data_IF_457884089680
#
_entry.id   IF_457884089680
#
_cell.length_a   1.000
_cell.length_b   1.000
_cell.length_c   1.000
_cell.angle_alpha   90.00
_cell.angle_beta   90.00
_cell.angle_gamma   90.00
#
_symmetry.space_group_name_H-M   'P 1'
#
loop_
_entity.id
_entity.type
_entity.pdbx_description
1 polymer ?
#
# COMPACT_ATOMS: atom_id res chain seq x y z
N UNK A 1 14.58 50.78 7.46
CA UNK A 1 14.64 52.21 8.69
C UNK A 1 13.24 51.49 9.54
N UNK A 2 13.66 51.74 10.94
CA UNK A 2 12.50 51.97 12.00
C UNK A 2 12.52 49.87 12.85
N UNK A 3 13.40 49.58 13.21
CA UNK A 3 13.79 49.73 14.88
C UNK A 3 13.18 49.26 15.95
N UNK A 4 12.82 47.86 16.60
CA UNK A 4 12.97 47.68 18.18
C UNK A 4 11.61 47.36 18.21
N UNK A 5 11.27 46.51 18.90
CA UNK A 5 11.75 46.49 20.85
C UNK A 5 11.68 45.23 21.43
N UNK A 6 12.52 44.91 21.39
CA UNK A 6 12.64 43.76 23.04
C UNK A 6 11.77 44.60 24.35
N UNK A 7 11.48 43.19 25.09
CA UNK A 7 11.31 43.20 26.35
C UNK A 7 11.76 42.36 26.96
N UNK A 8 12.64 42.04 27.55
CA UNK A 8 12.61 41.75 28.76
C UNK A 8 12.14 42.24 30.32
N UNK A 9 11.86 41.28 31.10
CA UNK A 9 12.14 41.58 33.00
C UNK A 9 11.50 40.36 33.23
N UNK A 10 11.65 39.26 34.24
CA UNK A 10 13.07 40.05 35.58
C UNK A 10 12.89 38.80 36.89
N UNK A 11 13.46 38.43 37.01
CA UNK A 11 13.28 37.12 38.50
C UNK A 11 12.91 38.13 38.98
N UNK A 12 12.38 37.37 39.99
CA UNK A 12 12.12 36.92 41.81
C UNK A 12 12.43 36.09 42.55
N UNK A 13 13.47 36.53 43.08
CA UNK A 13 14.03 35.36 44.39
C UNK A 13 13.53 35.61 45.59
N UNK A 14 13.45 34.77 46.34
CA UNK A 14 13.28 35.40 47.99
C UNK A 14 12.54 34.34 48.90
N UNK A 15 12.27 33.92 49.79
CA UNK A 15 13.44 33.47 50.74
C UNK A 15 13.05 32.17 51.34
N UNK A 16 13.97 31.40 52.51
CA UNK A 16 14.05 31.10 53.36
C UNK A 16 13.93 31.60 54.88
N UNK A 17 13.63 31.45 56.05
CA UNK A 17 14.28 30.61 57.13
C UNK A 17 13.48 30.02 57.93
N UNK A 18 14.17 29.36 58.58
CA UNK A 18 14.06 29.17 60.14
C UNK A 18 13.15 28.04 60.48
N UNK A 19 14.30 26.74 61.33
CA UNK A 19 14.73 26.74 62.46
C UNK A 19 13.95 26.32 63.81
N UNK A 20 13.26 24.95 64.40
CA UNK A 20 13.80 24.01 65.64
C UNK A 20 13.73 25.28 66.69
N UNK A 21 13.26 24.41 68.05
CA UNK A 21 14.12 23.17 68.49
C UNK A 21 13.35 21.77 68.71
N UNK A 22 13.82 21.21 69.33
CA UNK A 22 14.30 19.77 70.09
C UNK A 22 12.95 19.98 71.74
N UNK A 23 12.72 18.30 72.17
CA UNK A 23 13.00 18.82 73.48
C UNK A 23 12.71 16.59 73.62
N UNK A 24 13.93 16.21 74.18
CA UNK A 24 14.14 15.35 74.59
C UNK A 24 13.07 14.73 75.70
N UNK A 25 12.99 13.12 75.81
CA UNK A 25 12.55 12.66 76.89
C UNK A 25 13.34 11.40 76.99
N UNK A 26 14.29 11.15 78.02
CA UNK A 26 14.62 9.66 78.09
C UNK A 26 13.82 8.87 79.46
N UNK A 27 13.32 7.86 78.57
CA UNK A 27 12.89 6.79 79.73
C UNK A 27 13.47 5.49 79.50
N UNK A 28 14.60 5.20 80.31
CA UNK A 28 14.93 3.46 79.97
C UNK A 28 13.95 2.74 81.32
N UNK A 29 13.49 1.28 80.39
CA UNK A 29 12.67 0.55 80.76
C UNK A 29 13.63 -1.00 80.35
N UNK A 30 14.59 -1.62 81.21
CA UNK A 30 15.05 -2.83 80.61
C UNK A 30 14.09 -3.81 80.96
N UNK A 31 13.66 -4.71 80.21
CA UNK A 31 12.99 -6.17 80.23
C UNK A 31 13.62 -7.08 79.58
N UNK A 32 14.49 -7.94 80.27
CA UNK A 32 15.13 -9.24 79.50
C UNK A 32 13.74 -10.04 79.52
N UNK A 33 13.95 -10.81 78.48
CA UNK A 33 13.53 -12.16 78.28
C UNK A 33 13.32 -12.90 76.67
N UNK A 34 14.31 -13.66 76.71
CA UNK A 34 13.66 -14.89 76.07
C UNK A 34 14.20 -14.99 74.46
N UNK A 35 15.29 -15.74 73.78
CA UNK A 35 15.30 -15.79 72.65
C UNK A 35 14.56 -17.19 72.11
N UNK A 36 13.74 -16.73 71.12
CA UNK A 36 12.85 -17.34 70.64
C UNK A 36 13.37 -17.45 69.50
N UNK A 37 14.13 -18.60 68.70
CA UNK A 37 14.36 -18.44 67.55
C UNK A 37 13.00 -19.15 66.30
N UNK A 38 12.38 -17.63 66.09
CA UNK A 38 11.39 -18.46 64.95
C UNK A 38 12.77 -18.25 63.49
N UNK A 39 12.40 -19.27 63.21
CA UNK A 39 12.87 -19.45 61.35
C UNK A 39 11.95 -19.02 60.87
N UNK A 40 12.51 -17.27 60.29
CA UNK A 40 11.89 -16.89 59.08
C UNK A 40 11.39 -17.46 57.84
N UNK A 41 10.32 -17.80 58.01
CA UNK A 41 9.51 -18.01 56.36
C UNK A 41 10.16 -17.37 55.34
N UNK A 42 10.67 -17.87 54.70
CA UNK A 42 11.25 -17.00 53.58
C UNK A 42 10.04 -16.68 52.81
N UNK A 43 9.55 -15.85 52.31
CA UNK A 43 7.77 -15.80 51.50
C UNK A 43 8.86 -15.73 50.23
N UNK A 44 8.24 -17.40 49.67
CA UNK A 44 8.19 -17.72 48.46
C UNK A 44 7.74 -16.44 47.59
N UNK A 45 7.91 -15.76 46.71
CA UNK A 45 7.50 -15.10 45.89
C UNK A 45 6.80 -15.85 44.84
N UNK A 46 5.48 -15.71 45.16
CA UNK A 46 4.58 -16.29 43.97
C UNK A 46 4.30 -15.93 42.72
N UNK A 47 5.29 -16.54 41.71
CA UNK A 47 4.87 -15.78 40.52
C UNK A 47 3.88 -15.87 40.30
N UNK A 48 3.40 -14.41 39.71
CA UNK A 48 1.99 -14.79 38.91
C UNK A 48 1.85 -15.82 37.71
N UNK A 49 1.01 -16.05 37.93
CA UNK A 49 0.50 -17.28 37.12
C UNK A 49 0.58 -17.38 36.00
N UNK A 50 1.49 -17.45 34.83
CA UNK A 50 1.44 -17.48 33.78
C UNK A 50 0.14 -18.19 32.78
N UNK A 51 0.22 -16.53 32.24
CA UNK A 51 -1.24 -16.63 31.31
C UNK A 51 -1.35 -17.89 30.28
N UNK A 52 -2.54 -18.66 30.56
CA UNK A 52 -2.53 -19.80 29.47
C UNK A 52 -2.73 -19.92 27.89
N UNK A 53 -2.43 -19.14 27.28
CA UNK A 53 -2.56 -18.85 25.86
C UNK A 53 -3.40 -20.40 25.01
N UNK A 54 -4.56 -19.80 24.82
CA UNK A 54 -5.25 -20.97 24.41
C UNK A 54 -4.95 -21.66 22.82
N UNK A 55 -4.83 -22.97 22.88
CA UNK A 55 -3.71 -23.72 21.71
C UNK A 55 -4.53 -23.33 20.39
N UNK A 56 -5.22 -22.76 20.20
CA UNK A 56 -6.26 -21.85 18.90
C UNK A 56 -5.12 -21.00 18.62
N UNK A 57 -5.21 -19.92 19.41
CA UNK A 57 -4.15 -18.51 19.48
C UNK A 57 -2.93 -19.19 18.62
N UNK A 58 -2.33 -20.11 19.85
CA UNK A 58 -0.80 -20.44 19.21
C UNK A 58 -0.51 -21.14 18.09
N UNK A 59 -1.91 -22.53 17.57
CA UNK A 59 -1.76 -22.31 16.16
C UNK A 59 -1.87 -21.22 15.14
N UNK A 60 -2.36 -20.39 15.19
CA UNK A 60 -2.26 -19.37 14.23
C UNK A 60 -1.05 -18.26 14.26
N UNK A 61 -0.63 -18.29 15.56
CA UNK A 61 0.79 -17.86 15.52
C UNK A 61 2.15 -18.66 15.28
N UNK A 62 1.48 -20.09 15.27
CA UNK A 62 2.95 -21.02 14.26
C UNK A 62 1.91 -20.63 12.81
N UNK A 63 1.21 -20.62 12.79
CA UNK A 63 0.73 -20.54 10.97
C UNK A 63 1.46 -19.28 10.20
N UNK A 64 1.43 -18.36 11.32
CA UNK A 64 1.46 -16.87 10.20
C UNK A 64 3.60 -17.02 10.56
N UNK A 65 4.66 -17.57 11.63
CA UNK A 65 5.28 -17.87 11.70
C UNK A 65 5.77 -18.73 10.25
N UNK A 66 5.09 -19.54 10.11
CA UNK A 66 5.46 -20.56 8.94
C UNK A 66 5.15 -19.58 7.40
N UNK A 67 4.03 -19.19 7.63
CA UNK A 67 3.81 -18.14 6.12
C UNK A 67 4.90 -17.43 5.77
N UNK A 68 5.63 -16.44 6.93
CA UNK A 68 6.85 -15.82 7.28
C UNK A 68 8.16 -16.44 6.75
N UNK A 69 8.42 -17.54 6.73
CA UNK A 69 9.28 -18.62 6.96
C UNK A 69 9.55 -18.82 5.49
N UNK A 70 8.51 -19.54 4.77
CA UNK A 70 8.08 -19.91 3.09
C UNK A 70 8.11 -18.55 2.51
N UNK A 71 7.66 -17.49 2.69
CA UNK A 71 7.21 -16.23 1.60
C UNK A 71 8.64 -15.39 1.35
N UNK A 72 9.29 -15.35 2.73
CA UNK A 72 10.40 -14.68 3.31
C UNK A 72 11.36 -14.37 2.19
N UNK A 73 11.81 -15.68 1.53
CA UNK A 73 13.12 -15.87 0.71
C UNK A 73 12.42 -15.24 -0.53
N UNK A 74 11.03 -14.95 -1.22
CA UNK A 74 10.62 -14.69 -2.41
C UNK A 74 10.82 -13.12 -2.26
N UNK A 75 10.39 -12.60 -1.23
CA UNK A 75 10.70 -10.86 -0.78
C UNK A 75 11.90 -10.57 -1.06
N UNK A 76 12.18 -9.38 -2.07
CA UNK A 76 13.63 -8.74 -2.04
C UNK A 76 13.34 -7.32 -1.68
N UNK A 77 14.59 -6.55 -1.65
CA UNK A 77 14.61 -4.99 -1.69
C UNK A 77 15.23 -4.94 -3.30
N UNK A 78 14.30 -3.39 -3.76
CA UNK A 78 14.73 -3.10 -4.53
C UNK A 78 15.11 -1.24 -4.25
N UNK A 79 16.78 -1.69 -4.69
CA UNK A 79 17.25 -0.31 -4.81
C UNK A 79 17.22 0.55 -6.23
N UNK A 80 17.04 2.17 -5.60
CA UNK A 80 17.19 2.69 -7.22
C UNK A 80 18.12 4.12 -6.66
N UNK A 81 18.50 4.44 -7.72
CA UNK A 81 19.19 6.09 -7.73
C UNK A 81 17.61 6.97 -7.22
N UNK A 82 16.77 6.81 -7.28
CA UNK A 82 15.29 7.31 -6.07
C UNK A 82 15.25 7.14 -5.82
N UNK A 83 15.09 5.45 -5.20
CA UNK A 83 14.68 5.50 -3.68
C UNK A 83 14.50 3.91 -3.58
N UNK A 84 14.12 3.10 -2.58
CA UNK A 84 13.45 1.79 -2.02
C UNK A 84 12.56 1.09 -2.37
N UNK A 85 12.16 -0.34 -2.47
CA UNK A 85 11.00 -0.36 -2.61
C UNK A 85 11.15 -1.98 -2.18
N UNK A 86 10.03 -2.70 -2.23
CA UNK A 86 9.72 -4.10 -2.27
C UNK A 86 9.72 -5.28 -3.65
N UNK A 87 9.88 -5.91 -3.98
CA UNK A 87 9.94 -6.87 -4.95
C UNK A 87 9.65 -8.25 -4.46
N UNK A 88 9.22 -9.18 -5.73
CA UNK A 88 8.75 -10.71 -5.26
C UNK A 88 9.28 -11.42 -6.64
N UNK A 89 10.10 -12.49 -6.02
CA UNK A 89 10.57 -13.11 -6.94
C UNK A 89 9.87 -14.02 -7.79
N UNK A 90 8.92 -13.90 -8.95
CA UNK A 90 7.92 -13.85 -10.02
C UNK A 90 8.47 -15.51 -10.44
N UNK A 91 9.33 -15.39 -11.12
CA UNK A 91 9.95 -17.03 -11.29
C UNK A 91 11.64 -17.06 -11.09
N UNK A 92 11.72 -18.62 -11.26
CA UNK A 92 13.22 -19.00 -11.44
C UNK A 92 14.02 -18.47 -12.17
N UNK A 93 13.90 -18.03 -13.62
CA UNK A 93 14.69 -17.07 -14.36
C UNK A 93 14.86 -15.84 -14.13
N UNK A 94 15.17 -15.17 -12.71
CA UNK A 94 15.56 -13.32 -12.48
C UNK A 94 14.21 -12.84 -12.48
N UNK A 95 13.06 -12.99 -12.84
CA UNK A 95 12.21 -11.90 -12.76
C UNK A 95 11.73 -12.10 -11.68
N UNK A 96 11.66 -10.43 -11.11
CA UNK A 96 10.63 -9.83 -10.42
C UNK A 96 9.81 -9.04 -10.64
N UNK A 97 8.76 -9.20 -9.82
CA UNK A 97 7.58 -7.79 -10.05
C UNK A 97 7.73 -7.09 -8.50
N UNK A 98 6.91 -5.89 -8.91
CA UNK A 98 7.29 -4.97 -8.00
C UNK A 98 6.29 -3.87 -8.97
N UNK A 99 6.06 -2.53 -7.83
CA UNK A 99 5.36 -1.46 -8.56
C UNK A 99 6.08 -0.86 -9.38
N UNK A 100 5.39 0.47 -10.15
CA UNK A 100 5.95 1.26 -11.10
C UNK A 100 6.32 2.11 -11.08
N UNK A 101 5.76 2.84 -9.57
CA UNK A 101 6.29 3.57 -9.12
C UNK A 101 7.93 3.63 -8.49
N UNK A 102 7.89 2.59 -7.61
CA UNK A 102 9.13 1.96 -7.17
C UNK A 102 10.29 2.61 -8.45
N UNK A 103 10.06 1.68 -9.84
CA UNK A 103 10.97 2.28 -10.52
C UNK A 103 10.66 3.28 -11.56
N UNK A 104 9.65 4.18 -11.20
CA UNK A 104 9.70 5.34 -12.11
C UNK A 104 11.07 6.41 -11.95
N UNK A 105 10.77 6.65 -13.37
CA UNK A 105 12.61 7.93 -13.18
C UNK A 105 13.67 7.77 -12.94
N UNK A 106 13.93 6.45 -12.43
CA UNK A 106 15.16 5.37 -12.07
C UNK A 106 16.29 5.27 -13.00
N UNK A 107 17.39 5.29 -13.17
CA UNK A 107 18.19 4.69 -14.47
C UNK A 107 18.66 3.33 -13.76
N UNK A 108 19.17 3.20 -12.31
CA UNK A 108 19.62 2.19 -12.08
C UNK A 108 19.21 0.96 -10.95
N UNK A 109 19.10 -0.32 -10.90
CA UNK A 109 18.22 -1.11 -9.78
C UNK A 109 19.61 -1.49 -9.34
N UNK A 110 19.45 -1.83 -8.18
CA UNK A 110 19.76 -3.18 -7.57
C UNK A 110 19.05 -4.27 -7.09
N UNK A 111 19.00 -5.52 -6.65
CA UNK A 111 18.28 -6.05 -6.45
C UNK A 111 19.06 -6.96 -4.81
N UNK A 112 18.44 -6.58 -3.59
CA UNK A 112 19.02 -7.59 -2.06
C UNK A 112 18.30 -8.91 -2.29
N UNK A 113 18.27 -9.68 -2.02
CA UNK A 113 17.65 -11.19 -1.90
C UNK A 113 17.81 -11.46 -0.21
N UNK A 114 17.07 -12.25 0.28
CA UNK A 114 16.83 -12.25 1.76
C UNK A 114 17.89 -12.97 2.12
N UNK A 115 19.23 -13.80 1.22
CA UNK A 115 20.31 -14.20 2.46
C UNK A 115 21.20 -12.72 2.43
N UNK A 116 20.84 -11.45 1.75
CA UNK A 116 21.84 -10.06 2.17
C UNK A 116 22.55 -10.07 0.55
N UNK A 117 22.64 -11.17 -0.57
CA UNK A 117 23.54 -11.35 -1.75
C UNK A 117 22.77 -10.09 -2.82
N UNK A 118 23.23 -9.42 -3.04
CA UNK A 118 23.24 -8.02 -4.16
C UNK A 118 23.14 -8.15 -5.68
N UNK A 119 22.59 -8.24 -6.42
CA UNK A 119 23.07 -7.96 -7.85
C UNK A 119 22.19 -6.61 -8.29
N UNK A 120 23.06 -6.52 -9.46
CA UNK A 120 22.29 -5.41 -10.44
C UNK A 120 21.01 -6.36 -11.13
N UNK A 121 20.42 -5.18 -11.49
CA UNK A 121 18.92 -5.49 -12.15
C UNK A 121 19.28 -4.38 -13.37
N UNK A 122 17.84 -5.07 -14.44
CA UNK A 122 17.28 -4.12 -15.46
C UNK A 122 15.53 -4.66 -15.07
N UNK A 123 15.44 -3.20 -15.78
CA UNK A 123 13.94 -3.11 -16.34
C UNK A 123 13.71 -4.13 -17.76
N UNK A 124 12.89 -4.79 -16.83
CA UNK A 124 12.24 -5.96 -17.98
C UNK A 124 11.22 -4.96 -18.87
N UNK A 125 10.27 -4.21 -17.72
CA UNK A 125 9.14 -3.55 -18.44
C UNK A 125 8.08 -2.83 -17.15
N UNK A 126 7.36 -1.75 -17.62
CA UNK A 126 6.14 -1.36 -16.43
C UNK A 126 5.02 -1.08 -17.29
N UNK A 127 4.00 -1.34 -16.80
CA UNK A 127 3.12 -0.67 -17.10
C UNK A 127 1.94 0.26 -15.99
N UNK A 128 2.01 1.54 -15.74
CA UNK A 128 2.09 2.43 -14.95
C UNK A 128 0.32 2.39 -14.70
N UNK A 129 -0.20 1.88 -15.83
CA UNK A 129 -2.30 2.15 -15.45
C UNK A 129 -2.18 1.24 -14.40
N UNK A 130 -1.34 -0.12 -14.30
CA UNK A 130 -1.76 -0.84 -13.28
C UNK A 130 -0.88 -0.99 -11.96
N UNK A 131 0.16 0.10 -12.20
CA UNK A 131 0.77 0.48 -10.79
C UNK A 131 2.20 -1.03 -10.94
N UNK A 132 2.31 -1.78 -11.95
CA UNK A 132 3.02 -3.02 -12.21
C UNK A 132 4.40 -2.80 -12.69
N UNK A 133 5.44 -3.47 -12.45
CA UNK A 133 7.06 -3.71 -13.27
C UNK A 133 7.46 -4.80 -12.97
N UNK A 134 8.45 -5.11 -14.25
CA UNK A 134 9.44 -6.63 -14.18
C UNK A 134 11.02 -5.92 -14.33
N UNK A 135 11.26 -6.44 -13.13
CA UNK A 135 13.02 -6.45 -13.09
C UNK A 135 13.24 -7.36 -13.65
N UNK A 136 14.85 -7.50 -14.28
CA UNK A 136 15.48 -9.09 -13.83
C UNK A 136 16.82 -9.13 -13.92
N UNK A 137 17.09 -9.88 -13.30
CA UNK A 137 18.79 -10.87 -12.22
C UNK A 137 18.69 -11.54 -13.03
N UNK A 138 20.56 -11.93 -13.26
CA UNK A 138 21.06 -13.02 -13.05
C UNK A 138 21.46 -13.53 -12.23
N UNK A 139 20.54 -14.33 -11.29
CA UNK A 139 21.11 -14.84 -10.03
C UNK A 139 20.72 -16.36 -10.14
N UNK A 140 20.79 -17.21 -9.57
CA UNK A 140 20.41 -18.71 -9.14
C UNK A 140 20.16 -19.06 -8.05
N UNK A 141 19.22 -19.95 -7.98
CA UNK A 141 19.10 -20.60 -6.75
C UNK A 141 17.74 -19.43 -6.25
N UNK A 142 16.90 -18.66 -6.78
CA UNK A 142 16.04 -17.76 -6.47
C UNK A 142 14.96 -19.44 -5.72
N UNK A 143 13.85 -18.05 -5.19
CA UNK A 143 12.88 -19.09 -4.55
C UNK A 143 11.37 -17.84 -5.17
N UNK A 144 11.11 -18.81 -6.43
CA UNK A 144 9.86 -18.60 -6.83
C UNK A 144 8.53 -18.01 -5.73
N UNK A 145 7.94 -17.60 -5.73
CA UNK A 145 6.26 -16.74 -5.04
C UNK A 145 5.27 -18.02 -5.62
N UNK A 146 4.50 -18.19 -4.75
CA UNK A 146 2.99 -19.23 -5.32
C UNK A 146 2.24 -17.79 -5.80
N UNK A 147 1.44 -17.40 -6.25
CA UNK A 147 0.43 -16.86 -6.60
C UNK A 147 -0.93 -17.67 -6.33
N UNK A 148 -1.80 -17.49 -5.40
CA UNK A 148 -3.26 -17.51 -5.54
C UNK A 148 -3.99 -16.92 -6.58
N UNK A 149 -5.57 -17.23 -6.73
CA UNK A 149 -6.22 -17.03 -7.37
C UNK A 149 -7.19 -16.23 -6.84
N UNK A 150 -6.51 -14.89 -7.14
CA UNK A 150 -7.49 -13.57 -6.50
C UNK A 150 -8.82 -13.56 -6.66
N UNK A 151 -9.68 -14.51 -7.64
CA UNK A 151 -10.89 -14.25 -7.90
C UNK A 151 -11.96 -15.13 -7.07
N UNK A 152 -11.22 -16.03 -5.91
CA UNK A 152 -11.68 -16.99 -4.93
C UNK A 152 -11.30 -16.19 -3.76
N UNK A 153 -10.84 -14.81 -3.71
CA UNK A 153 -11.20 -14.21 -1.98
C UNK A 153 -11.80 -13.67 -1.71
N UNK A 154 -12.08 -13.83 -0.02
CA UNK A 154 -13.79 -13.28 0.37
C UNK A 154 -13.32 -12.42 1.49
N UNK A 155 -14.03 -11.37 1.43
CA UNK A 155 -13.49 -10.11 2.85
C UNK A 155 -13.58 -11.21 3.96
N UNK A 156 -13.16 -10.64 4.66
CA UNK A 156 -12.41 -11.18 6.18
C UNK A 156 -11.50 -11.96 5.94
N UNK A 157 -11.20 -13.11 5.09
CA UNK A 157 -9.83 -13.37 4.85
C UNK A 157 -8.47 -13.10 5.27
N UNK A 158 -7.85 -13.46 5.95
CA UNK A 158 -6.32 -13.23 6.72
C UNK A 158 -5.44 -13.08 5.61
N UNK A 159 -5.11 -12.13 5.79
CA UNK A 159 -3.94 -11.36 5.16
C UNK A 159 -2.50 -11.26 5.32
N UNK A 160 -1.03 -11.16 5.43
CA UNK A 160 -0.26 -10.50 6.02
C UNK A 160 0.51 -9.54 4.80
N UNK A 161 1.40 -8.58 5.03
CA UNK A 161 1.78 -8.15 4.09
C UNK A 161 3.42 -8.05 4.53
N UNK A 162 3.80 -8.68 3.65
CA UNK A 162 5.72 -8.72 3.65
C UNK A 162 6.43 -8.16 2.87
N UNK A 163 7.33 -7.17 3.14
CA UNK A 163 7.89 -6.47 2.27
C UNK A 163 9.65 -6.02 2.82
N UNK A 164 10.65 -6.30 2.37
CA UNK A 164 11.80 -5.70 2.72
C UNK A 164 12.32 -4.65 2.27
N UNK A 165 11.83 -3.43 3.71
CA UNK A 165 12.44 -2.09 3.20
C UNK A 165 14.12 -1.91 3.24
N UNK A 166 14.64 -2.76 4.07
CA UNK A 166 16.07 -2.73 4.71
C UNK A 166 16.97 -3.75 4.17
N UNK A 167 16.28 -4.72 3.54
CA UNK A 167 17.45 -5.28 3.06
C UNK A 167 18.06 -6.75 3.90
N UNK A 168 17.55 -6.34 5.34
CA UNK A 168 18.26 -7.04 6.49
C UNK A 168 17.47 -8.08 7.19
N UNK A 169 15.51 -8.07 6.98
CA UNK A 169 14.76 -8.12 7.62
C UNK A 169 13.67 -8.22 6.97
N UNK A 170 12.68 -9.25 6.82
CA UNK A 170 11.48 -9.10 6.38
C UNK A 170 10.50 -8.02 7.25
N UNK A 171 9.74 -6.70 6.90
CA UNK A 171 8.92 -6.36 7.96
C UNK A 171 7.56 -7.01 7.50
N UNK A 172 6.50 -7.49 8.53
CA UNK A 172 5.53 -8.09 8.38
C UNK A 172 4.38 -7.33 8.89
N UNK A 173 3.27 -7.32 8.78
CA UNK A 173 2.03 -6.42 9.15
C UNK A 173 1.07 -7.52 8.80
N UNK A 174 -0.26 -8.02 9.68
CA UNK A 174 -1.48 -8.46 9.86
C UNK A 174 -2.81 -7.66 9.74
N UNK A 175 -3.69 -8.35 8.50
CA UNK A 175 -4.88 -7.97 8.94
C UNK A 175 -5.35 -8.78 7.78
N UNK A 176 -6.95 -8.13 7.61
CA UNK A 176 -7.49 -8.87 6.32
C UNK A 176 -7.65 -8.50 5.21
N UNK A 177 -8.47 -8.89 4.28
CA UNK A 177 -9.07 -8.31 3.49
C UNK A 177 -10.99 -8.10 3.56
N UNK A 178 -10.68 -6.52 3.82
CA UNK A 178 -11.45 -5.74 3.81
C UNK A 178 -12.37 -5.46 2.93
N UNK A 179 -11.99 -5.29 1.62
CA UNK A 179 -13.04 -5.03 0.53
C UNK A 179 -12.62 -5.21 -0.61
N UNK A 180 -13.05 -6.06 -2.00
CA UNK A 180 -12.55 -6.48 -3.27
C UNK A 180 -13.67 -5.72 -3.93
N UNK A 181 -12.74 -5.20 -5.51
CA UNK A 181 -13.27 -5.29 -6.35
C UNK A 181 -13.25 -2.94 -6.09
N UNK A 182 -12.88 -2.50 -5.23
CA UNK A 182 -12.65 -1.19 -5.42
C UNK A 182 -11.58 -0.38 -6.66
N UNK A 183 -11.99 0.59 -6.98
CA UNK A 183 -11.43 1.75 -7.90
C UNK A 183 -10.57 2.71 -6.68
N UNK A 184 -9.43 2.84 -6.95
CA UNK A 184 -8.70 3.58 -5.92
C UNK A 184 -7.40 4.74 -6.88
N UNK A 185 -7.31 6.04 -6.56
CA UNK A 185 -6.88 6.73 -7.09
C UNK A 185 -5.71 7.10 -6.64
N UNK A 186 -4.45 6.98 -7.21
CA UNK A 186 -3.24 7.81 -6.80
C UNK A 186 -3.29 8.88 -6.77
N UNK A 187 -2.35 9.87 -6.37
CA UNK A 187 -1.74 11.07 -6.26
C UNK A 187 -1.37 11.72 -7.67
N UNK A 188 -0.74 10.63 -8.40
CA UNK A 188 -0.41 10.58 -9.73
C UNK A 188 -1.57 10.55 -10.97
N UNK A 189 -2.89 11.17 -9.93
CA UNK A 189 -4.54 10.62 -11.36
C UNK A 189 -4.57 9.32 -11.90
N UNK A 190 -3.71 8.50 -11.40
CA UNK A 190 -3.93 7.27 -12.20
C UNK A 190 -4.69 6.46 -11.34
N UNK A 191 -6.04 5.84 -11.69
CA UNK A 191 -6.94 5.17 -11.09
C UNK A 191 -6.48 3.58 -10.88
N UNK A 192 -6.32 2.91 -10.06
CA UNK A 192 -6.42 1.43 -9.67
C UNK A 192 -7.58 0.67 -10.13
N UNK A 193 -7.90 0.10 -10.87
CA UNK A 193 -9.11 -0.64 -10.45
C UNK A 193 -9.18 -2.02 -10.11
N UNK A 194 -10.19 -2.74 -9.68
CA UNK A 194 -10.24 -3.83 -9.04
C UNK A 194 -9.34 -4.09 -7.85
N UNK A 195 -9.05 -3.37 -6.91
CA UNK A 195 -7.83 -3.54 -6.12
C UNK A 195 -8.83 -4.31 -5.07
N UNK A 196 -7.67 -4.83 -3.96
CA UNK A 196 -8.01 -5.55 -2.88
C UNK A 196 -8.08 -4.49 -1.88
N UNK A 197 -8.61 -4.07 -0.89
CA UNK A 197 -8.87 -3.47 0.52
C UNK A 197 -7.93 -3.96 1.63
N UNK A 198 -6.91 -4.18 2.48
CA UNK A 198 -6.51 -4.75 3.21
C UNK A 198 -6.51 -4.04 4.36
N UNK A 199 -6.88 -4.36 5.74
CA UNK A 199 -6.51 -3.80 7.00
C UNK A 199 -5.07 -3.96 7.44
N UNK A 200 -4.46 -4.56 6.80
CA UNK A 200 -2.83 -4.91 7.20
C UNK A 200 -2.17 -3.16 7.12
N UNK A 201 -1.76 -2.93 7.69
CA UNK A 201 -0.61 -1.43 7.81
C UNK A 201 0.31 -2.05 6.41
N UNK A 202 0.15 -0.80 5.49
CA UNK A 202 0.93 -0.71 4.25
C UNK A 202 1.73 0.85 4.18
N UNK A 203 3.24 0.12 4.24
CA UNK A 203 4.14 1.49 4.81
C UNK A 203 4.87 1.68 3.58
N UNK A 204 5.71 2.73 3.38
CA UNK A 204 6.70 2.46 3.14
C UNK A 204 7.78 1.85 3.18
N UNK A 205 7.91 1.16 1.57
CA UNK A 205 8.50 -0.74 2.09
C UNK A 205 8.13 -1.42 2.11
N UNK A 206 6.57 -1.85 1.95
CA UNK A 206 5.70 -2.94 1.58
C UNK A 206 5.42 -3.07 0.17
N UNK A 207 5.41 -1.88 -0.13
CA UNK A 207 4.91 -1.61 -1.22
C UNK A 207 6.09 -1.94 -2.37
N UNK A 208 5.33 -3.17 -3.42
CA UNK A 208 5.87 -4.07 -4.57
C UNK A 208 6.73 -5.37 -3.71
N UNK A 209 6.57 -5.30 -2.51
CA UNK A 209 6.18 -7.02 -2.07
C UNK A 209 5.24 -8.05 -1.63
N UNK A 210 4.64 -8.69 -1.38
CA UNK A 210 3.73 -9.69 -1.30
C UNK A 210 2.33 -9.07 0.28
N UNK A 211 1.18 -9.30 -0.36
CA UNK A 211 0.46 -9.43 0.50
C UNK A 211 0.01 -11.20 0.47
N UNK A 212 0.18 -11.66 0.99
CA UNK A 212 -0.15 -12.87 1.23
C UNK A 212 -1.10 -14.15 2.27
N UNK A 213 -1.89 -15.23 1.92
CA UNK A 213 -3.17 -15.73 2.85
C UNK A 213 -2.54 -16.18 3.82
N UNK A 214 -3.16 -17.20 4.45
CA UNK A 214 -2.24 -18.31 5.38
C UNK A 214 -2.06 -19.25 4.74
N UNK A 215 -1.67 -19.80 3.54
CA UNK A 215 -1.28 -20.92 2.95
C UNK A 215 0.61 -20.29 2.10
N UNK A 216 0.51 -19.35 2.46
CA UNK A 216 1.64 -18.40 1.91
C UNK A 216 1.97 -18.13 0.45
N UNK A 217 0.71 -17.92 -0.08
CA UNK A 217 0.20 -17.73 -1.39
C UNK A 217 0.22 -15.97 -2.04
N UNK A 218 0.40 -15.59 -2.65
CA UNK A 218 0.55 -14.26 -3.23
C UNK A 218 -0.91 -13.90 -3.36
N UNK A 219 -1.86 -13.20 -2.70
CA UNK A 219 -3.04 -12.84 -3.05
C UNK A 219 -3.22 -11.46 -3.92
N UNK A 220 -1.72 -10.61 -3.51
CA UNK A 220 -1.75 -9.53 -4.34
C UNK A 220 -0.49 -8.55 -4.11
N UNK A 221 -0.27 -7.52 -4.88
CA UNK A 221 1.29 -6.64 -4.69
C UNK A 221 0.49 -5.41 -3.93
N UNK A 222 0.76 -4.93 -2.32
CA UNK A 222 0.74 -3.70 -2.13
C UNK A 222 1.02 -2.52 -2.50
N UNK A 223 0.15 -2.13 -2.60
CA UNK A 223 0.88 -0.33 -3.43
C UNK A 223 0.48 0.87 -2.79
N UNK A 224 -0.56 1.32 -1.98
CA UNK A 224 -1.12 2.40 -1.75
C UNK A 224 -1.37 2.50 -0.60
N UNK A 225 -1.41 3.15 0.47
CA UNK A 225 -1.79 3.07 1.59
C UNK A 225 -3.09 4.66 1.44
N UNK A 226 -4.25 3.83 2.14
CA UNK A 226 -5.15 4.99 2.21
C UNK A 226 -4.67 6.25 2.71
N UNK A 227 -5.48 7.38 2.38
CA UNK A 227 -5.15 8.90 1.98
C UNK A 227 -6.48 9.03 3.16
N UNK A 228 -6.28 10.02 4.63
CA UNK A 228 -7.36 10.59 4.66
C UNK A 228 -7.03 12.52 5.10
N UNK A 229 -7.79 13.39 4.01
CA UNK A 229 -7.15 14.26 3.68
C UNK A 229 -7.68 14.96 5.24
N UNK A 230 -8.72 14.75 6.52
CA UNK A 230 -8.87 15.17 7.73
C UNK A 230 -7.99 15.04 8.61
N UNK A 231 -7.20 13.47 8.05
CA UNK A 231 -6.41 13.28 9.17
C UNK A 231 -4.77 13.98 8.39
N UNK A 232 -4.82 14.60 7.42
CA UNK A 232 -3.95 14.75 6.62
C UNK A 232 -2.61 14.18 6.35
N UNK A 233 -2.58 13.42 6.05
CA UNK A 233 -1.98 11.74 5.39
C UNK A 233 -2.62 10.52 5.60
N UNK A 234 -1.66 9.66 6.14
CA UNK A 234 -2.31 8.32 5.63
C UNK A 234 -3.25 7.41 6.45
N UNK A 235 -4.06 7.08 6.38
CA UNK A 235 -5.53 6.57 7.07
C UNK A 235 -5.24 5.09 7.52
N UNK A 236 -4.97 4.78 9.16
CA UNK A 236 -4.49 3.84 9.83
C UNK A 236 -5.46 2.78 9.45
N UNK A 237 -5.11 1.81 8.96
CA UNK A 237 -6.14 0.38 8.32
C UNK A 237 -6.19 0.08 7.68
N UNK A 238 -6.48 1.19 6.54
CA UNK A 238 -6.90 0.78 4.82
C UNK A 238 -5.30 1.02 4.50
N UNK A 239 -5.29 -0.31 3.38
CA UNK A 239 -4.52 -0.59 2.55
C UNK A 239 -4.61 -1.33 1.15
N UNK A 240 -4.26 -0.73 0.13
CA UNK A 240 -4.36 -1.49 -1.18
C UNK A 240 -3.40 -2.30 -1.92
N UNK A 241 -3.79 -3.15 -2.63
CA UNK A 241 -3.16 -3.93 -3.33
C UNK A 241 -3.65 -4.59 -4.74
N UNK A 242 -2.90 -4.50 -5.18
CA UNK A 242 -3.14 -5.39 -7.22
C UNK A 242 -3.15 -6.75 -6.82
N UNK A 243 -4.41 -6.96 -7.31
CA UNK A 243 -4.73 -8.57 -6.85
C UNK A 243 -4.04 -9.65 -7.79
N UNK A 244 -3.66 -10.59 -7.45
CA UNK A 244 -2.76 -11.66 -8.34
C UNK A 244 -2.70 -12.17 -9.71
N UNK A 245 -3.80 -12.09 -9.64
CA UNK A 245 -4.52 -12.91 -11.47
C UNK A 245 -4.09 -11.20 -12.40
N UNK A 246 -4.44 -10.06 -11.76
CA UNK A 246 -3.78 -8.66 -12.50
C UNK A 246 -1.98 -8.52 -12.64
N UNK A 247 -1.45 -9.07 -11.57
CA UNK A 247 0.12 -9.00 -11.77
C UNK A 247 0.52 -10.62 -12.92
N UNK A 248 0.10 -11.70 -12.48
CA UNK A 248 0.41 -12.76 -13.20
C UNK A 248 -0.10 -12.40 -14.63
N UNK A 249 -1.16 -11.88 -15.03
CA UNK A 249 -1.35 -11.33 -16.34
C UNK A 249 -0.04 -9.94 -16.81
N UNK A 250 -0.23 -8.76 -16.06
CA UNK A 250 0.62 -8.24 -16.86
C UNK A 250 2.20 -8.28 -16.21
N UNK A 251 2.80 -9.08 -15.78
CA UNK A 251 3.71 -9.54 -15.05
C UNK A 251 3.92 -10.80 -16.64
N UNK A 252 3.42 -11.38 -16.75
CA UNK A 252 3.35 -12.46 -17.93
C UNK A 252 3.70 -11.81 -19.53
N UNK A 253 3.13 -10.74 -19.36
CA UNK A 253 2.84 -9.73 -20.76
C UNK A 253 4.23 -8.74 -20.64
N UNK A 254 4.68 -8.48 -19.79
CA UNK A 254 6.13 -7.52 -19.62
C UNK A 254 7.43 -8.53 -19.83
N UNK A 255 7.32 -9.39 -19.32
CA UNK A 255 8.44 -10.64 -19.25
C UNK A 255 8.26 -11.50 -20.91
N UNK A 256 7.12 -11.42 -21.64
CA UNK A 256 7.20 -12.32 -22.70
C UNK A 256 7.13 -10.90 -24.18
N UNK A 257 7.01 -9.71 -23.70
CA UNK A 257 6.88 -8.95 -24.90
C UNK A 257 7.64 -7.64 -24.71
N UNK A 258 7.95 -7.13 -23.49
CA UNK A 258 8.53 -5.99 -23.06
C UNK A 258 7.93 -4.80 -22.96
N UNK A 259 6.17 -5.29 -23.05
CA UNK A 259 5.27 -4.48 -22.51
C UNK A 259 3.69 -5.05 -22.68
N UNK A 260 2.76 -4.34 -21.88
CA UNK A 260 1.59 -4.70 -22.17
C UNK A 260 0.75 -4.61 -23.19
N UNK A 261 0.19 -5.89 -24.19
CA UNK A 261 -0.73 -5.40 -25.05
C UNK A 261 -2.50 -5.74 -24.87
N UNK A 262 -2.46 -6.37 -24.03
CA UNK A 262 -3.52 -6.54 -23.27
C UNK A 262 -3.78 -5.93 -21.84
N UNK A 263 -4.48 -5.14 -21.59
CA UNK A 263 -4.76 -4.32 -20.48
C UNK A 263 -6.10 -4.73 -19.54
N UNK A 264 -6.67 -5.35 -20.46
CA UNK A 264 -8.44 -6.01 -20.00
C UNK A 264 -9.02 -4.12 -19.47
N UNK A 265 -8.33 -3.04 -19.66
CA UNK A 265 -8.92 -1.94 -18.79
C UNK A 265 -9.84 -1.30 -20.34
N UNK A 266 -11.10 -0.94 -20.08
CA UNK A 266 -11.74 -0.31 -21.30
C UNK A 266 -11.42 1.17 -21.08
N UNK A 267 -10.97 1.79 -22.49
CA UNK A 267 -10.25 2.99 -22.90
C UNK A 267 -11.59 3.99 -24.01
N UNK A 268 -11.53 4.97 -23.65
CA UNK A 268 -12.04 6.16 -24.50
C UNK A 268 -11.37 6.94 -25.53
N UNK A 269 -9.96 6.81 -25.48
CA UNK A 269 -9.06 7.45 -26.29
C UNK A 269 -9.28 8.84 -26.09
N UNK A 270 -9.74 9.42 -25.20
CA UNK A 270 -9.05 11.54 -24.61
C UNK A 270 -8.57 11.72 -23.40
N UNK A 271 -7.99 12.66 -23.69
CA UNK A 271 -7.69 13.33 -22.38
C UNK A 271 -8.25 14.21 -21.79
N UNK A 272 -8.88 14.23 -20.54
CA UNK A 272 -10.05 15.40 -20.16
C UNK A 272 -9.36 16.05 -19.18
N UNK A 273 -9.57 17.22 -19.04
CA UNK A 273 -10.04 18.15 -17.36
C UNK A 273 -11.03 17.99 -16.90
N UNK A 274 -11.28 18.24 -15.87
CA UNK A 274 -11.99 18.77 -14.47
C UNK A 274 -12.82 20.06 -15.08
N UNK A 275 -14.12 20.56 -14.87
CA UNK A 275 -14.69 21.76 -14.80
C UNK A 275 -15.16 22.22 -13.90
N UNK A 276 -15.65 23.72 -13.68
CA UNK A 276 -15.86 23.68 -12.44
C UNK A 276 -17.81 23.76 -11.96
N UNK A 277 -18.24 23.68 -13.66
CA UNK A 277 -19.36 23.22 -13.73
C UNK A 277 -20.39 21.63 -13.54
N UNK A 278 -18.93 20.79 -13.16
CA UNK A 278 -19.70 19.48 -13.51
C UNK A 278 -19.15 18.88 -15.12
N UNK A 279 -18.40 17.64 -15.17
CA UNK A 279 -18.09 17.17 -16.22
C UNK A 279 -16.91 17.36 -16.82
N UNK A 280 -16.28 16.85 -18.15
CA UNK A 280 -15.20 16.39 -18.41
C UNK A 280 -15.11 17.42 -19.85
N UNK A 281 -13.99 18.26 -20.05
CA UNK A 281 -13.95 18.66 -20.88
C UNK A 281 -12.86 17.79 -21.76
N UNK A 282 -13.10 17.53 -23.05
CA UNK A 282 -12.35 16.77 -23.82
C UNK A 282 -10.90 18.02 -24.12
N UNK A 283 -9.82 17.99 -23.77
CA UNK A 283 -8.84 18.37 -24.50
C UNK A 283 -8.20 17.82 -25.13
N UNK A 284 -7.98 16.49 -25.27
CA UNK A 284 -7.41 15.61 -27.09
C UNK A 284 -7.86 14.51 -26.70
N UNK A 285 -7.83 14.38 -28.34
CA UNK A 285 -8.32 13.36 -28.97
C UNK A 285 -7.78 12.09 -29.50
N UNK A 286 -7.64 11.20 -29.13
CA UNK A 286 -6.57 10.20 -29.72
C UNK A 286 -7.19 9.59 -30.55
N UNK A 287 -5.55 10.09 -32.12
CA UNK A 287 -6.27 9.54 -33.37
C UNK A 287 -6.32 8.34 -33.80
N UNK A 288 -7.03 7.95 -34.66
CA UNK A 288 -7.54 6.38 -34.51
C UNK A 288 -7.96 5.73 -33.13
N UNK A 289 -8.12 6.67 -32.59
CA UNK A 289 -8.94 5.86 -30.63
C UNK A 289 -10.30 5.77 -31.07
N UNK A 290 -10.96 4.74 -30.14
CA UNK A 290 -12.62 4.73 -30.33
C UNK A 290 -13.09 6.63 -30.14
N UNK A 291 -12.64 7.17 -29.38
CA UNK A 291 -13.26 8.72 -29.11
C UNK A 291 -13.28 9.51 -30.83
N UNK A 292 -11.81 9.13 -31.24
CA UNK A 292 -12.25 9.67 -32.60
C UNK A 292 -12.84 9.07 -33.27
N UNK A 293 -12.91 7.83 -33.65
CA UNK A 293 -13.83 6.81 -34.34
C UNK A 293 -15.11 7.03 -34.28
N UNK A 294 -15.73 7.40 -32.76
CA UNK A 294 -17.07 8.16 -32.40
C UNK A 294 -17.60 9.51 -32.91
N UNK A 295 -16.41 10.12 -33.25
CA UNK A 295 -17.01 11.64 -33.79
C UNK A 295 -16.72 12.39 -32.59
N UNK A 296 -15.97 12.08 -31.44
CA UNK A 296 -16.17 13.24 -30.57
C UNK A 296 -14.62 14.41 -30.89
N UNK A 297 -14.82 15.06 -30.22
CA UNK A 297 -13.90 16.57 -30.72
C UNK A 297 -13.37 16.81 -29.29
N UNK A 298 -12.17 17.98 -29.37
CA UNK A 298 -11.44 18.20 -28.36
C UNK A 298 -12.70 19.45 -28.41
N UNK A 299 -12.77 20.14 -26.85
CA UNK A 299 -13.92 21.10 -26.93
C UNK A 299 -15.10 20.64 -26.47
N UNK A 300 -15.30 19.41 -26.62
CA UNK A 300 -16.49 19.31 -25.92
C UNK A 300 -16.69 18.29 -24.91
N UNK A 301 -17.63 18.69 -24.05
CA UNK A 301 -17.81 18.53 -22.30
C UNK A 301 -18.25 16.87 -22.39
N UNK A 302 -17.47 15.92 -22.04
CA UNK A 302 -18.70 14.86 -21.38
C UNK A 302 -18.71 14.16 -19.83
N UNK A 303 -20.57 14.49 -20.39
CA UNK A 303 -21.52 14.28 -18.85
C UNK A 303 -21.58 13.16 -18.88
N UNK A 304 -21.78 12.19 -19.40
CA UNK A 304 -22.02 10.74 -18.88
C UNK A 304 -21.72 9.64 -19.69
N UNK A 305 -21.23 8.51 -19.04
CA UNK A 305 -20.82 7.32 -20.18
C UNK A 305 -21.31 6.36 -19.45
N UNK A 306 -22.05 5.25 -20.34
CA UNK A 306 -23.03 4.44 -20.04
C UNK A 306 -24.18 4.67 -19.24
N UNK A 307 -24.67 5.58 -19.17
CA UNK A 307 -25.95 6.37 -18.48
C UNK A 307 -25.62 6.81 -17.21
N UNK A 308 -24.25 6.52 -16.49
CA UNK A 308 -23.51 7.18 -15.31
C UNK A 308 -23.11 8.58 -15.68
N UNK A 309 -23.20 9.59 -14.76
CA UNK A 309 -22.93 10.67 -14.69
C UNK A 309 -21.42 10.89 -14.56
N UNK A 310 -20.11 11.40 -15.23
CA UNK A 310 -18.95 11.58 -15.28
C UNK A 310 -18.84 13.18 -14.81
N UNK A 311 -18.74 13.43 -13.46
CA UNK A 311 -18.10 15.26 -13.23
C UNK A 311 -17.03 15.26 -13.05
N UNK A 312 -16.43 14.24 -12.79
CA UNK A 312 -15.44 14.34 -12.67
C UNK A 312 -14.37 13.26 -13.53
N UNK A 313 -12.88 13.64 -13.19
CA UNK A 313 -11.94 12.17 -13.96
C UNK A 313 -12.29 10.83 -12.95
N UNK A 314 -12.22 11.06 -11.78
CA UNK A 314 -12.85 9.55 -10.60
C UNK A 314 -13.95 8.91 -10.75
N UNK A 315 -14.88 9.76 -11.36
CA UNK A 315 -16.16 8.78 -11.54
C UNK A 315 -16.17 8.77 -12.96
N UNK A 316 -15.40 9.23 -13.87
CA UNK A 316 -15.34 8.39 -15.45
C UNK A 316 -14.01 7.02 -15.00
N UNK A 317 -13.16 7.01 -14.26
CA UNK A 317 -12.55 6.03 -14.27
C UNK A 317 -13.38 4.71 -13.39
N UNK A 318 -14.17 4.94 -12.76
CA UNK A 318 -15.11 4.36 -11.85
C UNK A 318 -15.89 3.29 -12.78
N UNK A 319 -16.98 4.55 -13.40
CA UNK A 319 -17.39 4.04 -14.54
C UNK A 319 -16.15 2.92 -15.91
N UNK A 320 -15.78 3.46 -16.33
CA UNK A 320 -14.70 2.68 -17.05
C UNK A 320 -14.19 1.38 -16.32
N UNK A 321 -13.95 1.43 -15.02
CA UNK A 321 -13.54 0.29 -14.09
C UNK A 321 -14.47 -0.82 -14.72
N UNK A 322 -15.81 -0.83 -14.37
CA UNK A 322 -17.10 -1.26 -14.79
C UNK A 322 -17.24 -2.22 -16.46
N UNK A 323 -16.47 -1.96 -17.12
CA UNK A 323 -16.54 -1.77 -18.57
C UNK A 323 -15.46 -2.45 -18.98
N UNK A 324 -15.66 -2.82 -20.35
CA UNK A 324 -14.66 -3.81 -20.91
C UNK A 324 -13.89 -3.46 -22.63
N UNK A 325 -12.90 -3.55 -22.91
CA UNK A 325 -12.55 -3.71 -24.09
C UNK A 325 -13.67 -4.10 -25.12
N UNK A 326 -13.92 -3.50 -26.66
CA UNK A 326 -15.08 -3.94 -27.17
C UNK A 326 -16.45 -3.84 -26.78
N UNK A 327 -16.44 -3.37 -26.07
CA UNK A 327 -18.20 -3.04 -25.21
C UNK A 327 -18.19 -1.61 -25.77
N UNK A 328 -19.98 -1.81 -26.38
CA UNK A 328 -20.52 -0.42 -26.80
C UNK A 328 -21.23 -0.08 -26.13
N UNK A 329 -21.23 1.50 -25.43
CA UNK A 329 -22.12 2.54 -24.60
C UNK A 329 -21.93 3.70 -25.55
N UNK A 330 -22.98 4.35 -24.34
CA UNK A 330 -23.71 5.62 -24.94
C UNK A 330 -22.58 6.17 -24.10
N UNK A 331 -22.16 7.30 -25.00
CA UNK A 331 -21.17 8.96 -24.51
C UNK A 331 -22.22 10.00 -24.37
N UNK A 332 -22.93 10.74 -23.37
CA UNK A 332 -23.52 11.95 -23.68
C UNK A 332 -22.20 13.37 -23.66
N UNK A 333 -22.60 14.04 -24.46
CA UNK A 333 -21.34 15.12 -24.80
C UNK A 333 -22.63 16.74 -25.12
N UNK A 334 -21.74 17.56 -24.45
CA UNK A 334 -21.84 18.85 -24.38
C UNK A 334 -21.70 19.64 -25.58
N UNK A 335 -21.43 20.25 -26.26
CA UNK A 335 -20.94 20.97 -27.34
C UNK A 335 -20.58 22.60 -26.46
N UNK A 336 -19.75 23.27 -27.11
CA UNK A 336 -19.02 24.76 -26.56
C UNK A 336 -20.59 25.78 -27.35
N UNK A 337 -21.42 25.00 -27.71
CA UNK A 337 -22.43 26.12 -28.01
C UNK A 337 -23.78 25.59 -27.22
N UNK A 338 -23.55 24.75 -26.05
CA UNK A 338 -24.53 24.16 -25.69
C UNK A 338 -25.54 23.29 -26.04
N UNK A 339 -25.42 22.92 -26.68
CA UNK A 339 -25.94 21.50 -27.57
C UNK A 339 -25.42 20.32 -27.24
N UNK A 340 -26.34 19.59 -26.85
CA UNK A 340 -26.24 18.22 -26.45
C UNK A 340 -26.49 16.98 -27.50
N UNK A 341 -25.61 15.91 -27.37
CA UNK A 341 -25.94 14.68 -28.12
C UNK A 341 -25.35 13.61 -27.54
N UNK A 342 -25.47 12.47 -27.95
CA UNK A 342 -25.27 11.30 -27.41
C UNK A 342 -24.37 10.57 -28.62
N UNK A 343 -23.49 9.84 -28.00
CA UNK A 343 -22.86 9.10 -29.19
C UNK A 343 -22.78 7.72 -28.96
N UNK A 344 -22.59 6.57 -29.40
CA UNK A 344 -22.59 5.38 -29.79
C UNK A 344 -20.95 5.25 -29.93
N UNK A 345 -20.25 4.24 -28.62
CA UNK A 345 -19.38 4.21 -29.08
C UNK A 345 -18.88 2.92 -28.75
N UNK A 346 -17.83 1.93 -29.24
CA UNK A 346 -17.20 1.08 -28.82
C UNK A 346 -15.93 0.99 -28.72
N UNK A 347 -15.49 0.89 -26.76
CA UNK A 347 -14.49 0.62 -25.93
C UNK A 347 -13.40 0.23 -26.78
N UNK A 348 -12.37 0.86 -26.31
CA UNK A 348 -11.00 0.12 -26.74
C UNK A 348 -9.97 -0.24 -25.77
N UNK A 349 -8.77 -0.79 -26.07
CA UNK A 349 -8.07 -1.45 -24.96
C UNK A 349 -7.46 -0.26 -24.83
N UNK A 350 -7.39 0.04 -23.22
CA UNK A 350 -5.41 0.70 -22.64
C UNK A 350 -4.91 0.66 -23.28
N UNK A 351 -4.21 1.74 -23.93
CA UNK A 351 -2.48 1.31 -24.39
C UNK A 351 -1.54 0.55 -23.53
N UNK A 352 -0.87 0.06 -23.69
CA UNK A 352 0.39 -0.28 -22.96
C UNK A 352 1.43 0.20 -22.75
#
# INVERSE_FOLDING_TARGET
>A
MIRHRARSLQRRTGGRPRLLPAVAGLVAVLILAACTTTAGAVSSSTAAPAVAVAPSALALQQQFVQVVKQVGPSVVLIQTDQGLGSGVVFDANGNIVTNAHVVQGASRFQVTLADGKRYPARLVGSFAADDLAVLDIDAGGLHPASFADSSRLQVGDVALAIGNPLGLQSSVTEGIVSALGRTVNEDSGVALPNVIQTSAPINPGNSGGALVDLNGEVIGIPTLAGTDPELGGSAPGIGFAIPSNTVRDIAGQLIGQGKVTNSHRAWLGVEVAATTSGGLLITKVQPGGPAATAGLRAGELITAVGGMATPDPASLADVLAGLRPGQTVTVSVARPDGARRTVQMTLGQFPG
#
